data_IF_406799970170
#
_entry.id   IF_406799970170
#
_cell.length_a   1.000
_cell.length_b   1.000
_cell.length_c   1.000
_cell.angle_alpha   90.00
_cell.angle_beta   90.00
_cell.angle_gamma   90.00
#
_symmetry.space_group_name_H-M   'P 1'
#
loop_
_entity.id
_entity.type
_entity.pdbx_description
1 polymer ?
#
# COMPACT_ATOMS: atom_id res chain seq x y z
N UNK A 1 10.13 -18.83 -7.07
CA UNK A 1 10.04 -17.57 -6.34
C UNK A 1 8.25 -17.42 -5.38
N UNK A 2 8.87 -17.00 -4.52
CA UNK A 2 7.26 -17.12 -3.74
C UNK A 2 6.45 -15.72 -3.72
N UNK A 3 5.36 -15.59 -3.84
CA UNK A 3 4.68 -14.31 -4.00
C UNK A 3 3.80 -14.17 -2.75
N UNK A 4 3.68 -13.14 -2.42
CA UNK A 4 3.08 -12.80 -1.48
C UNK A 4 1.66 -12.40 -1.87
N UNK A 5 0.54 -12.85 -1.22
CA UNK A 5 -1.00 -12.77 -1.36
C UNK A 5 -1.54 -10.85 -1.37
N UNK A 6 -2.01 -10.38 -1.50
CA UNK A 6 -2.61 -9.28 -1.49
C UNK A 6 -3.79 -9.11 -0.90
N UNK A 7 -3.97 -8.68 -0.04
CA UNK A 7 -5.23 -8.31 0.84
C UNK A 7 -5.57 -6.93 1.53
N UNK A 8 -6.54 -6.66 0.86
CA UNK A 8 -7.29 -5.24 1.24
C UNK A 8 -7.94 -5.08 2.46
N UNK A 9 -7.60 -4.22 3.34
CA UNK A 9 -8.55 -3.34 4.31
C UNK A 9 -9.65 -3.13 3.56
N UNK A 10 -11.13 -3.55 4.25
CA UNK A 10 -12.47 -2.82 4.01
C UNK A 10 -12.60 -1.60 3.69
N UNK A 11 -11.77 -0.44 4.65
CA UNK A 11 -11.27 0.61 4.33
C UNK A 11 -11.26 1.25 2.92
N UNK A 12 -10.32 0.41 2.09
CA UNK A 12 -9.22 0.96 1.48
C UNK A 12 -10.45 1.24 -0.03
N UNK A 13 -11.67 0.10 0.21
CA UNK A 13 -12.12 0.31 -1.27
C UNK A 13 -12.85 1.30 -0.85
N UNK A 14 -13.40 2.14 0.25
CA UNK A 14 -13.58 3.45 0.11
C UNK A 14 -12.46 4.32 -0.47
N UNK A 15 -11.19 4.55 -0.23
CA UNK A 15 -10.51 5.02 -0.43
C UNK A 15 -10.67 5.48 -1.96
N UNK A 16 -10.23 4.43 -2.42
CA UNK A 16 -10.36 4.23 -4.16
C UNK A 16 -11.48 4.97 -4.96
N UNK A 17 -12.80 4.93 -4.18
CA UNK A 17 -13.50 5.61 -4.84
C UNK A 17 -13.46 7.12 -5.25
N UNK A 18 -12.32 7.57 -4.34
CA UNK A 18 -12.14 9.39 -3.85
C UNK A 18 -10.80 9.32 -4.78
N UNK A 19 -10.26 8.46 -5.54
CA UNK A 19 -9.12 8.59 -6.10
C UNK A 19 -8.98 8.77 -7.95
N UNK A 20 -9.26 9.26 -8.51
CA UNK A 20 -9.11 9.96 -10.28
C UNK A 20 -8.33 8.14 -10.43
N UNK A 21 -9.09 8.13 -11.65
CA UNK A 21 -8.75 6.62 -11.97
C UNK A 21 -7.64 6.49 -13.00
N UNK A 22 -6.84 7.71 -13.34
CA UNK A 22 -5.57 7.42 -14.11
C UNK A 22 -3.88 7.25 -12.81
N UNK A 23 -4.69 7.92 -11.45
CA UNK A 23 -3.81 7.90 -10.17
C UNK A 23 -4.31 6.45 -9.87
N UNK A 24 -5.37 6.01 -9.75
CA UNK A 24 -5.71 4.70 -9.14
C UNK A 24 -5.49 3.71 -9.70
N UNK A 25 -5.08 3.30 -11.59
CA UNK A 25 -4.56 2.65 -12.00
C UNK A 25 -2.76 2.42 -11.81
N UNK A 26 -2.29 3.69 -11.69
CA UNK A 26 -1.09 3.92 -11.17
C UNK A 26 -0.74 2.89 -9.77
N UNK A 27 -1.28 3.52 -8.86
CA UNK A 27 -1.61 3.17 -7.23
C UNK A 27 -1.79 1.41 -7.58
N UNK A 28 -2.85 0.84 -8.00
CA UNK A 28 -2.80 -0.75 -8.17
C UNK A 28 -1.76 -1.06 -8.91
N UNK A 29 -1.09 -0.77 -9.81
CA UNK A 29 -0.09 -1.29 -10.21
C UNK A 29 0.89 -1.47 -9.29
N UNK A 30 1.59 -0.13 -8.67
CA UNK A 30 1.97 -0.22 -7.56
C UNK A 30 1.82 -1.05 -6.46
N UNK A 31 1.02 -1.87 -5.91
CA UNK A 31 0.86 -2.49 -5.23
C UNK A 31 0.45 -3.66 -5.53
N UNK A 32 0.51 -4.24 -6.73
CA UNK A 32 0.61 -5.24 -7.50
C UNK A 32 2.13 -6.17 -7.52
N UNK A 33 3.21 -5.12 -7.47
CA UNK A 33 4.47 -4.92 -7.46
C UNK A 33 4.86 -5.49 -6.05
N UNK A 34 4.10 -5.57 -4.65
CA UNK A 34 4.46 -6.01 -3.45
C UNK A 34 4.38 -7.14 -3.16
N UNK A 35 3.65 -7.87 -4.38
CA UNK A 35 2.89 -9.02 -4.21
C UNK A 35 4.64 -9.73 -4.69
N UNK A 36 5.22 -9.26 -5.08
CA UNK A 36 6.45 -9.67 -6.00
C UNK A 36 7.42 -9.57 -4.95
N UNK A 37 8.13 -8.03 -4.21
CA UNK A 37 8.77 -7.34 -3.26
C UNK A 37 8.19 -6.66 -2.55
N UNK A 38 8.00 -6.83 -1.44
CA UNK A 38 6.99 -6.25 -0.41
C UNK A 38 7.78 -5.22 0.54
N UNK A 39 9.12 -5.81 0.08
CA UNK A 39 10.13 -4.04 0.60
C UNK A 39 10.75 -3.33 -0.37
N UNK A 40 10.60 -2.85 -1.34
CA UNK A 40 11.16 -2.32 -2.81
C UNK A 40 11.80 -1.02 -2.23
N UNK A 41 12.59 -0.55 -3.18
CA UNK A 41 12.70 0.68 -3.05
C UNK A 41 12.18 1.88 -2.64
N UNK A 42 12.44 2.61 -2.33
CA UNK A 42 11.01 3.85 -1.45
C UNK A 42 10.45 3.33 -0.37
N UNK A 43 9.87 1.72 0.43
CA UNK A 43 9.20 1.64 1.07
C UNK A 43 10.22 2.41 2.58
N UNK A 44 9.50 2.45 3.26
CA UNK A 44 9.76 3.20 4.70
C UNK A 44 8.80 2.06 5.70
N UNK A 45 9.49 1.70 6.86
CA UNK A 45 8.86 0.92 8.00
C UNK A 45 8.13 2.08 8.68
N UNK A 46 7.49 2.18 9.11
CA UNK A 46 6.54 2.87 10.06
C UNK A 46 6.90 2.99 11.56
N UNK A 47 7.48 3.96 12.18
CA UNK A 47 7.98 4.11 13.47
C UNK A 47 7.06 3.35 14.82
N UNK A 48 7.36 2.39 15.44
CA UNK A 48 6.50 1.63 16.35
C UNK A 48 5.03 0.94 16.17
N UNK A 49 5.31 0.89 14.36
CA UNK A 49 4.36 -0.06 14.14
C UNK A 49 4.94 -0.85 13.15
N UNK A 50 3.93 -2.24 13.36
CA UNK A 50 4.33 -2.75 11.96
C UNK A 50 3.69 -3.02 10.79
N UNK A 51 4.06 -1.54 10.26
CA UNK A 51 3.33 -0.97 8.91
C UNK A 51 4.57 -0.24 7.79
N UNK A 52 4.39 -0.44 6.99
CA UNK A 52 5.26 0.39 5.64
C UNK A 52 4.53 1.37 4.86
N UNK A 53 5.23 2.44 4.38
CA UNK A 53 4.69 3.25 3.53
C UNK A 53 5.34 3.37 2.74
N UNK A 54 4.13 3.15 1.50
CA UNK A 54 5.38 3.08 -0.27
C UNK A 54 4.67 4.44 -1.01
N UNK A 55 4.93 5.55 -1.63
CA UNK A 55 4.60 6.77 -2.07
C UNK A 55 4.39 6.46 -3.40
N UNK A 56 3.27 6.80 -3.87
CA UNK A 56 3.29 6.71 -5.80
C UNK A 56 2.53 7.79 -6.26
N UNK A 57 3.28 9.00 -6.86
CA UNK A 57 2.71 10.02 -7.05
C UNK A 57 2.44 11.45 -5.86
N UNK A 58 1.54 11.64 -5.58
CA UNK A 58 0.95 12.06 -4.60
C UNK A 58 0.14 11.73 -3.85
N UNK A 59 0.33 10.11 -3.29
CA UNK A 59 -0.49 8.85 -2.90
C UNK A 59 0.55 8.49 -1.96
N UNK A 60 0.09 7.89 -0.73
CA UNK A 60 1.00 7.08 -0.10
C UNK A 60 0.42 5.84 0.17
N UNK A 61 0.46 4.81 0.32
CA UNK A 61 -0.11 3.67 0.29
C UNK A 61 0.43 2.65 2.00
N UNK A 62 0.02 2.93 2.50
CA UNK A 62 0.63 2.00 4.20
C UNK A 62 0.03 0.11 3.89
N UNK A 63 0.79 -0.21 4.43
CA UNK A 63 0.64 -1.89 4.27
C UNK A 63 1.25 -2.49 5.47
N UNK A 64 0.85 -3.58 5.78
CA UNK A 64 1.87 -4.62 6.41
C UNK A 64 1.93 -5.82 5.72
N UNK A 65 3.07 -6.31 6.44
CA UNK A 65 3.48 -7.44 5.56
C UNK A 65 3.65 -8.21 6.81
N UNK A 66 2.68 -9.55 6.31
CA UNK A 66 3.09 -10.83 7.35
C UNK A 66 3.61 -12.16 6.69
N UNK A 67 4.89 -12.43 7.02
CA UNK A 67 6.23 -13.10 6.10
C UNK A 67 5.60 -14.61 6.71
N UNK A 68 4.94 -14.82 7.62
CA UNK A 68 5.09 -16.22 8.11
C UNK A 68 3.73 -16.69 7.25
N UNK A 69 2.65 -15.64 6.39
CA UNK A 69 1.53 -16.07 6.27
C UNK A 69 1.90 -16.11 4.30
N UNK A 70 2.99 -15.33 4.29
CA UNK A 70 3.47 -14.19 2.55
C UNK A 70 1.74 -13.50 2.23
N UNK A 71 1.47 -13.09 3.11
CA UNK A 71 0.23 -12.11 2.74
C UNK A 71 1.10 -10.31 2.87
N UNK A 72 0.45 -9.34 1.80
CA UNK A 72 0.66 -7.74 2.33
C UNK A 72 -0.67 -7.56 2.48
N UNK A 73 -1.08 -6.88 3.33
CA UNK A 73 -2.03 -6.17 3.74
C UNK A 73 -2.23 -4.83 3.79
N UNK A 74 -2.67 -4.30 2.29
CA UNK A 74 -3.17 -2.70 2.43
C UNK A 74 -4.14 -2.37 3.33
N UNK A 75 -3.78 -1.00 3.94
CA UNK A 75 -4.78 -0.49 5.20
C UNK A 75 -4.77 0.09 4.76
N UNK A 76 -4.42 1.24 4.16
CA UNK A 76 -4.90 2.53 3.85
C UNK A 76 -4.18 3.17 2.70
N UNK A 77 -4.57 4.23 2.04
CA UNK A 77 -4.59 4.88 0.12
C UNK A 77 -4.64 6.13 0.85
N UNK A 78 -4.01 7.00 0.92
CA UNK A 78 -4.38 8.13 1.06
C UNK A 78 -3.91 9.31 0.31
N UNK A 79 -4.40 10.86 -0.21
CA UNK A 79 -3.65 11.48 -0.66
C UNK A 79 -2.61 12.00 0.43
N UNK A 80 -1.43 12.41 -0.32
CA UNK A 80 -0.56 13.11 0.65
C UNK A 80 -0.94 14.37 1.56
N UNK A 81 -1.85 14.79 1.22
CA UNK A 81 -2.36 15.94 2.11
C UNK A 81 -3.38 15.73 3.45
N UNK A 82 -3.96 14.61 3.23
CA UNK A 82 -4.48 13.96 4.09
C UNK A 82 -3.61 13.30 5.70
N UNK A 83 -2.45 13.13 5.00
CA UNK A 83 -1.65 12.43 5.95
C UNK A 83 -1.28 13.43 6.82
N UNK A 84 -1.08 14.36 6.68
CA UNK A 84 -0.69 15.54 7.47
C UNK A 84 -1.46 15.95 8.71
N UNK A 85 -2.59 15.81 9.41
CA UNK A 85 -3.01 16.10 10.20
C UNK A 85 -2.77 14.87 11.43
#
# INVERSE_FOLDING_TARGET
>A
MALYKLSFKRSVHKDFLSIPKKDLRRILTRIKSLSENPRPAGSEKLTNEEKYRLRQGRYRIVYSIQDDELTVWVVKVSHRKDVYR
#
